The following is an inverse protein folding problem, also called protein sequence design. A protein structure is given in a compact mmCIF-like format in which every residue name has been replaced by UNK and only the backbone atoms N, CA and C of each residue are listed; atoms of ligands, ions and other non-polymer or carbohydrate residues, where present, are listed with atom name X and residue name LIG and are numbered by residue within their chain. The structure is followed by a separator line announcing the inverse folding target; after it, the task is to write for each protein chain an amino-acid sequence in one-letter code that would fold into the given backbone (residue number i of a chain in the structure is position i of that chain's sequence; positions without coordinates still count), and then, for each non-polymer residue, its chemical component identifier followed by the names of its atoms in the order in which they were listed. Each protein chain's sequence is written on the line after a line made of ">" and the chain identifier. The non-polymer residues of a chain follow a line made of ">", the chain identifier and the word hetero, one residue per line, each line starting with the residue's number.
data_IF_555294610535
#
_entry.id   IF_555294610535
#
_cell.length_a   1.000
_cell.length_b   1.000
_cell.length_c   1.000
_cell.angle_alpha   90.00
_cell.angle_beta   90.00
_cell.angle_gamma   90.00
#
_symmetry.space_group_name_H-M   'P 1'
#
loop_
_entity.id
_entity.type
_entity.pdbx_description
1 polymer ?
#
# COMPACT_ATOMS: atom_id res chain seq x y z
N UNK A 1 15.40 8.45 -63.14
CA UNK A 1 15.74 8.12 -61.44
C UNK A 1 14.62 8.66 -60.96
N UNK A 2 14.93 10.30 -60.89
CA UNK A 2 14.90 11.13 -59.70
C UNK A 2 13.38 11.26 -59.61
N UNK A 3 12.41 11.17 -60.60
CA UNK A 3 11.16 10.54 -60.31
C UNK A 3 10.29 9.71 -60.00
N UNK A 4 10.66 9.18 -59.53
CA UNK A 4 10.14 8.00 -59.71
C UNK A 4 10.24 7.73 -57.58
N UNK A 5 11.87 8.10 -57.50
CA UNK A 5 12.21 8.36 -56.16
C UNK A 5 11.53 9.41 -55.01
N UNK A 6 10.87 10.39 -55.77
CA UNK A 6 10.04 11.76 -55.51
C UNK A 6 8.65 10.94 -54.90
N UNK A 7 8.18 10.30 -55.87
CA UNK A 7 6.54 9.79 -55.30
C UNK A 7 6.75 8.40 -54.80
N UNK A 8 7.39 7.88 -54.57
CA UNK A 8 7.73 6.90 -53.42
C UNK A 8 8.02 7.36 -52.42
N UNK A 9 8.74 8.33 -51.91
CA UNK A 9 8.78 9.36 -51.18
C UNK A 9 7.70 9.95 -50.60
N UNK A 10 6.66 10.52 -51.69
CA UNK A 10 5.70 11.62 -51.84
C UNK A 10 4.71 10.04 -50.94
N UNK A 11 4.32 8.96 -51.47
CA UNK A 11 3.68 7.79 -50.88
C UNK A 11 3.75 7.60 -49.47
N UNK A 12 5.04 7.25 -49.48
CA UNK A 12 5.23 7.12 -48.11
C UNK A 12 5.09 8.25 -46.68
N UNK A 13 5.69 9.10 -47.05
CA UNK A 13 5.11 10.42 -46.11
C UNK A 13 3.36 10.37 -45.88
N UNK A 14 2.46 10.44 -46.84
CA UNK A 14 1.25 10.21 -46.67
C UNK A 14 0.46 8.85 -46.09
N UNK A 15 1.11 7.92 -46.24
CA UNK A 15 0.79 6.94 -45.37
C UNK A 15 1.42 7.23 -44.25
N UNK A 16 2.53 8.02 -43.48
CA UNK A 16 2.98 8.02 -42.20
C UNK A 16 2.03 9.12 -41.35
N UNK A 17 1.65 9.78 -42.39
CA UNK A 17 0.53 10.84 -42.04
C UNK A 17 -0.76 10.49 -41.44
N UNK A 18 -1.62 9.40 -42.40
CA UNK A 18 -2.82 8.77 -42.55
C UNK A 18 -2.71 7.80 -40.77
N UNK A 19 -1.23 7.08 -40.73
CA UNK A 19 -1.35 6.50 -39.21
C UNK A 19 -1.18 7.30 -37.60
N UNK A 20 -1.12 8.42 -37.89
CA UNK A 20 -0.72 9.05 -36.85
C UNK A 20 -1.96 9.34 -35.65
N UNK A 21 -3.15 9.38 -36.11
CA UNK A 21 -4.72 9.45 -35.58
C UNK A 21 -5.09 8.64 -34.92
N UNK A 22 -4.14 7.44 -35.33
CA UNK A 22 -4.91 6.28 -34.76
C UNK A 22 -4.13 5.65 -33.30
N UNK A 23 -2.87 6.46 -33.28
CA UNK A 23 -2.03 6.22 -32.45
C UNK A 23 -2.09 7.20 -30.90
N UNK A 24 -2.42 7.94 -31.67
CA UNK A 24 -2.96 8.98 -30.57
C UNK A 24 -3.91 8.99 -29.53
N UNK A 25 -5.04 8.17 -30.18
CA UNK A 25 -6.42 7.67 -29.35
C UNK A 25 -5.96 6.36 -28.48
N UNK A 26 -4.89 5.84 -28.91
CA UNK A 26 -4.36 4.51 -27.85
C UNK A 26 -3.70 5.18 -26.91
N UNK A 27 -2.93 5.49 -27.18
CA UNK A 27 -1.60 6.34 -26.50
C UNK A 27 -2.04 7.24 -25.23
N UNK A 28 -3.47 8.24 -25.18
CA UNK A 28 -4.52 8.25 -24.34
C UNK A 28 -5.41 7.53 -23.87
N UNK A 29 -5.69 6.63 -24.30
CA UNK A 29 -6.71 6.12 -23.10
C UNK A 29 -5.37 4.62 -22.30
N UNK A 30 -3.94 5.00 -22.30
CA UNK A 30 -3.58 4.61 -21.55
C UNK A 30 -3.14 5.31 -20.09
N UNK A 31 -3.32 6.92 -20.37
CA UNK A 31 -2.32 7.69 -19.51
C UNK A 31 -3.59 8.17 -18.85
N UNK A 32 -4.78 8.21 -18.95
CA UNK A 32 -6.38 8.40 -17.84
C UNK A 32 -6.80 7.48 -17.30
N UNK A 33 -6.07 6.99 -15.88
CA UNK A 33 -6.01 6.53 -14.91
C UNK A 33 -5.39 6.27 -14.63
N UNK A 34 -4.33 7.33 -13.86
CA UNK A 34 -4.29 7.46 -12.42
C UNK A 34 -5.02 8.24 -11.70
N UNK A 35 -6.23 7.68 -11.36
CA UNK A 35 -7.38 7.86 -10.27
C UNK A 35 -6.13 8.66 -9.13
N UNK A 36 -6.00 9.36 -8.98
CA UNK A 36 -5.71 10.20 -7.47
C UNK A 36 -6.51 10.08 -6.90
N UNK A 37 -6.71 8.92 -6.18
CA UNK A 37 -7.54 8.56 -5.38
C UNK A 37 -7.68 9.51 -4.22
N UNK A 38 -8.64 10.59 -4.42
CA UNK A 38 -8.81 11.66 -3.42
C UNK A 38 -8.84 10.77 -2.11
N UNK A 39 -7.83 10.76 -1.07
CA UNK A 39 -8.30 10.18 0.44
C UNK A 39 -9.09 11.05 0.70
N UNK A 40 -10.51 10.87 1.28
CA UNK A 40 -11.47 11.56 1.99
C UNK A 40 -11.38 11.83 3.68
N UNK A 41 -11.33 12.76 3.75
CA UNK A 41 -10.98 12.82 5.42
C UNK A 41 -11.98 12.15 6.24
N UNK A 42 -11.65 11.19 6.82
CA UNK A 42 -11.89 9.96 7.29
C UNK A 42 -12.27 8.84 7.40
N UNK A 43 -11.49 8.68 5.84
CA UNK A 43 -10.73 7.26 5.62
C UNK A 43 -9.93 6.50 6.74
N UNK A 44 -10.02 5.27 6.64
CA UNK A 44 -9.54 4.47 7.30
C UNK A 44 -8.07 4.17 6.86
N UNK A 45 -6.54 3.48 7.43
CA UNK A 45 -5.87 2.93 6.46
C UNK A 45 -5.71 1.73 7.85
N UNK A 46 -5.20 0.81 7.44
CA UNK A 46 -4.58 -0.74 7.87
C UNK A 46 -2.67 -0.55 8.57
N UNK A 47 -2.61 -1.24 9.83
CA UNK A 47 -1.33 -0.68 9.62
C UNK A 47 -0.70 -2.32 9.17
N UNK A 48 0.42 -2.74 8.25
CA UNK A 48 0.78 -4.00 7.88
C UNK A 48 1.32 -4.68 8.71
N UNK A 49 2.75 -3.91 8.97
CA UNK A 49 4.21 -3.84 9.57
C UNK A 49 4.89 -3.62 10.60
N UNK A 50 5.04 -4.05 11.68
CA UNK A 50 5.81 -3.38 13.00
C UNK A 50 6.34 -2.40 13.34
N UNK A 51 7.34 -1.91 12.51
CA UNK A 51 7.82 -0.32 12.17
C UNK A 51 6.97 0.86 11.99
N UNK A 52 5.38 1.04 12.18
CA UNK A 52 4.83 1.82 11.82
C UNK A 52 4.71 2.89 12.79
N UNK A 53 5.50 4.09 12.65
CA UNK A 53 5.41 4.93 14.35
C UNK A 53 4.29 5.75 14.25
N UNK A 54 3.62 6.35 15.63
CA UNK A 54 2.93 7.76 15.73
C UNK A 54 3.45 7.98 16.51
N UNK A 55 3.51 9.59 15.42
CA UNK A 55 4.15 10.76 15.98
C UNK A 55 3.26 12.17 16.84
N UNK A 56 4.12 12.61 17.63
CA UNK A 56 3.16 13.79 18.36
C UNK A 56 2.98 14.91 17.12
N UNK A 57 4.05 14.89 16.17
CA UNK A 57 4.13 16.29 14.83
C UNK A 57 4.54 15.08 13.98
N UNK A 58 4.59 15.97 13.08
CA UNK A 58 4.82 15.51 11.51
C UNK A 58 6.15 15.13 11.25
N UNK A 59 7.10 14.79 12.24
CA UNK A 59 8.25 14.11 12.25
C UNK A 59 8.77 13.05 13.36
N UNK A 60 9.65 12.03 12.61
CA UNK A 60 10.25 10.74 13.19
C UNK A 60 10.83 11.36 14.42
N UNK A 61 10.87 12.33 14.68
CA UNK A 61 12.15 12.43 15.72
C UNK A 61 11.22 12.43 16.97
N UNK A 62 9.77 12.62 16.58
CA UNK A 62 9.20 12.54 17.81
C UNK A 62 8.04 11.82 17.85
N UNK A 63 8.26 10.27 17.68
CA UNK A 63 7.30 9.12 17.79
C UNK A 63 7.43 8.94 19.18
N UNK A 64 6.05 8.29 19.33
CA UNK A 64 5.64 7.99 20.85
C UNK A 64 5.64 6.17 20.80
N UNK A 65 5.19 5.62 19.98
CA UNK A 65 5.28 4.41 20.08
C UNK A 65 4.87 3.82 18.59
N UNK A 66 5.29 2.71 18.59
CA UNK A 66 4.85 1.72 17.15
C UNK A 66 3.36 1.26 16.52
N UNK A 67 2.90 1.65 16.68
CA UNK A 67 1.61 0.76 15.81
C UNK A 67 1.39 -0.47 15.67
N UNK A 68 0.22 -1.01 16.51
CA UNK A 68 0.41 -2.83 16.33
C UNK A 68 0.11 -3.27 14.95
N UNK A 69 0.34 -3.87 14.70
CA UNK A 69 0.13 -4.39 12.98
C UNK A 69 -1.37 -4.92 13.38
N UNK A 70 -1.78 -5.01 12.04
CA UNK A 70 -3.45 -5.45 12.00
C UNK A 70 -4.40 -4.19 12.06
N UNK A 71 -3.96 -3.24 13.29
CA UNK A 71 -4.66 -2.23 13.46
C UNK A 71 -4.54 -0.94 12.71
N UNK A 72 -6.01 -0.54 12.73
CA UNK A 72 -6.46 0.63 11.87
C UNK A 72 -5.94 2.26 12.65
N UNK A 73 -6.10 3.22 11.45
CA UNK A 73 -5.58 4.35 11.69
C UNK A 73 -7.10 5.27 11.14
N UNK A 74 -8.01 6.23 11.89
CA UNK A 74 -8.04 6.93 10.72
C UNK A 74 -8.15 8.34 10.42
N UNK A 75 -7.77 8.38 8.76
CA UNK A 75 -7.15 9.26 7.96
C UNK A 75 -8.08 10.79 8.54
N UNK A 76 -7.46 11.78 9.10
CA UNK A 76 -7.78 13.17 9.79
C UNK A 76 -7.86 14.37 8.36
N UNK A 77 -6.30 14.51 7.74
CA UNK A 77 -5.99 14.93 6.80
C UNK A 77 -4.88 13.81 6.37
N UNK A 78 -5.42 13.99 4.95
CA UNK A 78 -4.02 13.72 3.78
C UNK A 78 -2.65 14.50 3.64
N UNK A 79 -1.27 13.92 3.62
CA UNK A 79 -0.34 14.84 2.95
C UNK A 79 0.68 13.76 2.73
N UNK A 80 1.91 14.02 1.64
CA UNK A 80 2.38 12.58 1.08
C UNK A 80 3.50 12.32 1.99
N UNK A 81 3.56 13.04 3.10
CA UNK A 81 5.12 12.41 3.97
C UNK A 81 4.37 12.00 4.58
N UNK A 82 3.07 12.69 5.43
CA UNK A 82 2.88 12.34 7.13
C UNK A 82 1.19 13.11 6.94
N UNK A 83 0.60 11.44 7.17
CA UNK A 83 -0.76 11.67 7.37
C UNK A 83 -0.97 12.35 8.88
N UNK A 84 -2.07 13.14 9.26
CA UNK A 84 -2.69 13.15 10.24
C UNK A 84 -4.11 12.24 10.20
N UNK A 85 -3.58 11.79 11.70
CA UNK A 85 -4.68 10.28 11.96
C UNK A 85 -5.10 10.49 13.45
N UNK A 86 -5.78 9.61 13.56
CA UNK A 86 -6.80 9.41 14.89
C UNK A 86 -6.48 7.89 15.09
N UNK A 87 -5.82 7.91 16.29
CA UNK A 87 -6.22 6.47 16.87
C UNK A 87 -6.80 6.10 18.04
N UNK A 88 -6.94 5.11 18.32
CA UNK A 88 -7.94 4.89 19.37
C UNK A 88 -9.39 5.26 19.74
N UNK A 89 -10.86 4.94 20.31
CA UNK A 89 -11.90 5.42 20.37
C UNK A 89 -11.94 5.85 21.93
N UNK A 90 -12.27 7.16 22.34
CA UNK A 90 -12.55 7.32 23.62
C UNK A 90 -13.55 6.10 24.01
N UNK A 91 -13.44 5.96 25.37
CA UNK A 91 -14.14 4.29 26.05
C UNK A 91 -14.04 4.25 27.42
N UNK A 92 -14.51 3.79 28.24
CA UNK A 92 -13.87 3.59 29.46
C UNK A 92 -12.38 3.22 30.05
N UNK A 93 -11.64 2.31 29.01
CA UNK A 93 -10.48 2.56 29.32
C UNK A 93 -9.85 2.96 28.28
N UNK A 94 -9.89 3.32 27.31
CA UNK A 94 -8.98 3.88 26.06
C UNK A 94 -9.45 5.74 25.78
N UNK A 95 -8.73 6.59 25.37
CA UNK A 95 -8.84 8.01 24.88
C UNK A 95 -8.23 8.27 23.68
N UNK A 96 -8.97 8.72 23.13
CA UNK A 96 -8.71 8.98 21.14
C UNK A 96 -7.32 9.55 21.79
N UNK A 97 -6.48 9.62 20.53
CA UNK A 97 -5.01 9.91 20.32
C UNK A 97 -5.08 10.78 18.66
N UNK A 98 -4.46 12.13 18.35
CA UNK A 98 -4.64 12.81 17.20
C UNK A 98 -2.91 12.61 17.37
N UNK A 99 -2.39 12.48 16.22
CA UNK A 99 -0.88 12.37 16.19
C UNK A 99 -0.52 12.19 14.69
N UNK A 100 0.30 11.71 14.11
CA UNK A 100 0.89 11.83 12.58
C UNK A 100 1.28 10.42 12.51
N UNK A 101 1.24 9.87 11.31
CA UNK A 101 2.23 8.62 11.08
C UNK A 101 2.63 9.14 9.32
N UNK A 102 3.32 7.84 9.31
CA UNK A 102 4.20 8.38 7.80
C UNK A 102 3.41 7.71 6.49
N UNK A 103 2.77 8.49 5.47
CA UNK A 103 1.98 7.92 4.49
C UNK A 103 2.43 6.85 3.79
N UNK A 104 3.82 6.27 3.50
CA UNK A 104 4.28 5.36 2.85
C UNK A 104 4.11 4.20 3.61
N UNK A 105 4.00 3.95 4.88
CA UNK A 105 3.92 3.22 6.04
C UNK A 105 2.69 2.57 5.84
N UNK A 106 1.61 3.23 5.71
CA UNK A 106 -0.04 3.01 5.97
C UNK A 106 -0.53 2.35 4.22
N UNK A 107 -1.30 1.30 4.84
CA UNK A 107 -2.33 1.16 3.29
C UNK A 107 -3.87 1.18 3.78
N UNK A 108 -3.88 2.53 3.11
CA UNK A 108 -5.27 2.81 2.99
C UNK A 108 -6.27 1.89 2.33
N UNK A 109 -7.70 1.91 3.01
CA UNK A 109 -8.41 1.04 2.57
C UNK A 109 -10.04 1.49 1.94
N UNK A 110 -10.90 0.88 1.33
CA UNK A 110 -11.83 1.86 0.35
C UNK A 110 -12.62 1.45 1.67
N UNK A 111 -12.93 0.99 2.37
CA UNK A 111 -14.44 0.51 3.66
C UNK A 111 -13.78 1.34 4.72
N UNK A 112 -15.09 1.35 5.63
CA UNK A 112 -14.98 1.31 6.90
C UNK A 112 -14.83 0.52 7.88
N UNK A 113 -13.79 0.24 8.49
CA UNK A 113 -13.96 -1.12 9.26
C UNK A 113 -15.06 -0.90 10.64
N UNK A 114 -15.42 -2.26 10.77
CA UNK A 114 -16.48 -2.50 11.81
C UNK A 114 -15.67 -1.92 13.02
N UNK A 115 -14.51 -2.80 13.79
CA UNK A 115 -13.84 -2.86 14.74
C UNK A 115 -12.30 -2.82 14.40
N UNK A 116 -12.12 -0.94 14.03
CA UNK A 116 -10.59 -0.56 13.77
C UNK A 116 -9.67 -0.75 14.63
N UNK A 117 -10.71 -0.51 16.56
CA UNK A 117 -9.19 -0.33 17.44
C UNK A 117 -9.55 -1.72 18.38
N UNK A 118 -8.36 -2.43 18.59
CA UNK A 118 -8.86 -3.88 19.52
C UNK A 118 -8.11 -3.48 20.77
N UNK A 119 -8.83 -2.82 21.85
CA UNK A 119 -8.43 -2.93 23.03
C UNK A 119 -7.54 -3.55 24.03
N UNK A 120 -6.75 -3.38 24.53
CA UNK A 120 -6.22 -4.17 25.07
C UNK A 120 -5.44 -4.06 26.43
N UNK A 121 -6.01 -4.57 27.48
CA UNK A 121 -5.79 -4.16 28.92
C UNK A 121 -5.30 -4.80 29.32
N UNK A 122 -4.08 -4.56 30.78
CA UNK A 122 -3.56 -5.41 31.43
C UNK A 122 -2.96 -5.34 32.41
N UNK A 123 -2.81 -5.98 33.71
CA UNK A 123 -2.24 -5.48 34.70
C UNK A 123 -0.69 -5.65 34.89
N UNK A 124 -0.15 -4.60 35.51
CA UNK A 124 1.46 -4.16 35.44
C UNK A 124 1.97 -4.29 37.00
N UNK A 125 2.56 -5.56 37.57
CA UNK A 125 3.43 -5.36 39.09
C UNK A 125 4.41 -4.51 39.40
N UNK A 126 4.14 -4.20 40.67
CA UNK A 126 5.18 -3.55 40.79
C UNK A 126 5.95 -4.13 42.31
N UNK A 127 7.01 -4.56 42.40
CA UNK A 127 7.36 -4.63 43.65
C UNK A 127 7.91 -3.71 44.88
N UNK A 128 7.60 -3.15 46.01
CA UNK A 128 8.22 -2.13 46.59
C UNK A 128 9.25 -2.65 47.12
N UNK A 129 10.26 -2.08 47.11
CA UNK A 129 11.86 -2.26 47.83
C UNK A 129 11.85 -2.45 49.19
N UNK A 130 11.12 -1.13 49.52
CA UNK A 130 10.50 -0.71 50.93
C UNK A 130 8.85 -0.90 50.82
N UNK A 131 8.30 -1.99 51.58
CA UNK A 131 7.27 -1.84 52.03
C UNK A 131 6.55 -0.78 52.06
N UNK A 132 5.35 -0.26 52.19
CA UNK A 132 5.03 1.33 52.51
C UNK A 132 3.67 0.80 53.73
N UNK A 133 4.18 1.42 54.74
CA UNK A 133 3.57 0.78 55.93
C UNK A 133 1.93 1.66 55.57
N UNK A 134 0.60 0.54 55.63
CA UNK A 134 -0.39 1.75 55.85
C UNK A 134 -1.19 0.96 56.85
N UNK A 135 -2.40 1.53 56.88
CA UNK A 135 -3.39 0.86 58.34
C UNK A 135 -3.80 -0.01 58.03
N UNK A 136 -3.84 -0.89 57.25
CA UNK A 136 -3.75 -2.54 56.99
C UNK A 136 -2.67 -3.38 57.42
N UNK A 137 -1.29 -2.52 57.31
CA UNK A 137 -0.12 -3.12 57.23
C UNK A 137 0.72 -2.70 56.13
N UNK A 138 1.64 -3.72 55.58
CA UNK A 138 2.81 -3.54 54.58
C UNK A 138 2.60 -3.60 53.52
N UNK A 139 2.63 -2.60 52.28
CA UNK A 139 1.97 -2.40 51.00
C UNK A 139 3.11 -3.10 50.02
N UNK A 140 3.70 -4.14 50.02
CA UNK A 140 4.74 -4.72 49.33
C UNK A 140 4.39 -4.89 47.83
N UNK A 141 3.33 -4.49 47.58
CA UNK A 141 3.02 -4.61 45.78
C UNK A 141 1.94 -3.74 44.98
N UNK A 142 2.02 -2.92 44.17
CA UNK A 142 1.32 -2.22 43.41
C UNK A 142 0.81 -3.16 42.13
N UNK A 143 -0.69 -3.01 41.77
CA UNK A 143 -0.95 -3.61 40.96
C UNK A 143 -1.67 -2.49 39.57
N UNK A 144 -1.21 -1.93 38.95
CA UNK A 144 -1.80 -1.39 37.92
C UNK A 144 -2.17 -1.52 36.98
N UNK A 145 -3.92 -1.59 36.38
CA UNK A 145 -4.34 -1.38 35.10
C UNK A 145 -4.00 -0.62 34.17
N UNK A 146 -3.87 -1.48 32.84
CA UNK A 146 -3.29 0.00 31.96
C UNK A 146 -3.60 -0.65 30.57
N UNK A 147 -4.01 0.54 29.81
CA UNK A 147 -4.57 0.14 28.23
C UNK A 147 -3.20 0.54 27.42
N UNK A 148 -3.68 -0.47 26.72
CA UNK A 148 -2.48 -0.53 25.50
C UNK A 148 -2.20 -0.40 24.16
N UNK A 149 -1.67 0.70 23.77
CA UNK A 149 -1.52 1.65 22.89
C UNK A 149 -0.52 1.33 21.95
N UNK A 150 0.77 0.85 21.79
CA UNK A 150 2.03 -0.04 21.03
C UNK A 150 3.07 0.64 22.11
N UNK A 151 4.03 -0.49 20.95
CA UNK A 151 5.22 -0.70 21.91
C UNK A 151 6.42 0.60 21.29
N UNK A 152 7.67 0.78 22.18
CA UNK A 152 8.35 2.10 22.08
C UNK A 152 9.41 1.16 22.62
N UNK A 153 10.65 0.95 21.90
CA UNK A 153 12.16 0.13 21.81
C UNK A 153 13.01 1.84 22.50
N UNK A 154 13.44 1.08 23.63
CA UNK A 154 14.70 1.70 23.91
C UNK A 154 15.93 1.26 24.51
N UNK A 155 17.18 1.25 23.16
CA UNK A 155 18.21 0.47 22.91
C UNK A 155 17.73 -1.56 23.31
N UNK A 156 18.18 -2.71 23.88
CA UNK A 156 17.19 -3.73 24.22
C UNK A 156 16.17 -3.91 24.59
N UNK A 157 15.82 -3.06 25.45
CA UNK A 157 14.31 -3.00 26.04
C UNK A 157 13.16 -2.24 25.31
N UNK A 158 12.19 -3.09 25.41
CA UNK A 158 10.68 -2.66 25.01
C UNK A 158 10.06 -2.09 26.05
N UNK A 159 9.23 -0.67 25.84
CA UNK A 159 8.06 -0.57 26.53
C UNK A 159 6.64 -0.51 25.96
N UNK A 160 6.16 -0.69 26.66
CA UNK A 160 4.34 -0.34 26.32
C UNK A 160 4.22 1.16 26.22
N UNK A 161 3.91 1.44 25.65
CA UNK A 161 2.81 3.07 25.54
C UNK A 161 1.25 2.39 26.17
N UNK A 162 0.88 3.39 27.41
CA UNK A 162 -0.31 2.96 27.70
C UNK A 162 -1.00 4.09 28.72
N UNK A 163 -2.42 3.88 28.66
CA UNK A 163 -3.03 4.71 29.36
C UNK A 163 -3.58 4.32 31.08
N UNK A 164 -3.16 5.15 31.60
CA UNK A 164 -3.70 4.85 32.49
C UNK A 164 -4.11 5.78 33.99
N UNK A 165 -5.54 5.77 34.18
CA UNK A 165 -6.33 6.86 34.84
C UNK A 165 -6.29 7.89 34.48
N UNK A 166 -6.36 7.78 32.59
CA UNK A 166 -6.63 8.95 32.43
C UNK A 166 -5.04 10.23 31.61
N UNK A 167 -4.20 9.19 32.10
CA UNK A 167 -2.78 10.19 32.14
C UNK A 167 -1.86 8.74 31.28
N UNK A 168 -1.10 9.33 30.60
CA UNK A 168 -0.23 8.68 28.97
C UNK A 168 1.28 8.51 29.66
N UNK A 169 1.96 7.26 29.51
CA UNK A 169 2.69 7.01 29.88
C UNK A 169 3.71 5.69 29.32
N UNK A 170 4.82 5.31 29.60
CA UNK A 170 5.99 4.25 29.28
C UNK A 170 5.94 3.05 30.69
N UNK A 171 5.52 1.91 30.36
CA UNK A 171 5.53 0.39 31.22
C UNK A 171 6.62 -0.59 30.93
N UNK A 172 7.19 -0.91 31.15
CA UNK A 172 8.23 -2.16 31.04
C UNK A 172 6.90 -3.08 29.89
N UNK A 173 6.79 -3.79 29.07
CA UNK A 173 6.13 -4.58 28.58
C UNK A 173 6.34 -6.09 28.87
N UNK A 174 5.21 -6.12 29.76
CA UNK A 174 5.01 -7.71 30.07
C UNK A 174 5.55 -8.93 28.76
N UNK A 175 6.38 -9.93 29.68
CA UNK A 175 6.65 -10.88 28.56
C UNK A 175 5.31 -12.04 27.80
N UNK A 176 4.25 -12.33 29.07
CA UNK A 176 3.20 -12.20 28.49
C UNK A 176 2.15 -11.29 27.55
N UNK A 177 2.54 -10.33 27.64
CA UNK A 177 1.32 -9.45 26.73
C UNK A 177 0.67 -10.27 25.52
N UNK A 178 -0.36 -10.35 25.26
CA UNK A 178 -0.70 -10.92 24.62
C UNK A 178 -1.99 -9.79 23.42
N UNK A 179 -1.64 -9.79 22.16
CA UNK A 179 -2.53 -8.61 21.51
C UNK A 179 -3.44 -9.60 20.21
N UNK A 180 -4.29 -9.29 20.19
CA UNK A 180 -5.53 -9.95 19.39
C UNK A 180 -5.57 -8.87 18.49
N UNK A 181 -4.97 -10.06 17.13
CA UNK A 181 -5.02 -9.74 15.33
C UNK A 181 -6.36 -8.95 14.85
N UNK A 182 -6.80 -8.37 14.29
CA UNK A 182 -7.59 -7.47 13.24
C UNK A 182 -7.35 -8.85 12.18
N UNK A 183 -8.61 -9.23 11.82
CA UNK A 183 -8.50 -10.18 10.81
C UNK A 183 -9.46 -9.67 9.17
N UNK A 184 -9.94 -8.51 9.68
CA UNK A 184 -11.11 -7.56 8.43
C UNK A 184 -10.06 -7.24 7.27
N UNK A 185 -8.76 -6.87 7.20
CA UNK A 185 -7.69 -6.52 6.27
C UNK A 185 -7.72 -7.88 5.21
N UNK A 186 -7.47 -9.11 6.10
CA UNK A 186 -7.45 -10.46 5.40
C UNK A 186 -8.80 -11.02 5.23
N UNK A 187 -9.67 -10.28 5.54
CA UNK A 187 -11.46 -10.89 5.14
C UNK A 187 -11.81 -9.92 3.62
N UNK A 188 -11.31 -9.05 3.61
CA UNK A 188 -11.39 -7.97 2.33
C UNK A 188 -10.48 -8.35 1.63
N UNK A 189 -9.34 -8.49 1.52
CA UNK A 189 -8.48 -9.62 0.39
C UNK A 189 -9.11 -10.54 -0.21
N UNK A 190 -9.76 -11.51 0.60
CA UNK A 190 -10.12 -13.15 0.59
C UNK A 190 -11.33 -12.65 -0.48
N UNK A 191 -12.05 -11.38 -0.30
CA UNK A 191 -13.14 -11.03 -1.02
C UNK A 191 -12.80 -10.67 -2.48
N UNK A 192 -11.58 -10.03 -2.57
CA UNK A 192 -11.13 -9.75 -4.16
C UNK A 192 -10.98 -10.68 -5.22
N UNK A 193 -9.94 -11.70 -4.10
CA UNK A 193 -9.46 -13.09 -4.73
C UNK A 193 -11.14 -14.03 -4.97
N UNK A 194 -11.16 -13.82 -6.65
CA UNK A 194 -12.39 -14.90 -7.21
C UNK A 194 -11.75 -15.88 -6.57
N UNK A 195 -12.83 -16.59 -5.75
CA UNK A 195 -12.37 -17.90 -5.24
C UNK A 195 -12.86 -18.84 -6.86
N UNK A 196 -11.91 -19.55 -6.99
CA UNK A 196 -11.58 -20.51 -7.46
C UNK A 196 -12.25 -22.05 -6.86
N UNK A 197 -12.81 -22.25 -6.77
CA UNK A 197 -14.06 -23.15 -6.64
C UNK A 197 -14.45 -23.46 -8.23
N UNK A 198 -14.21 -24.01 -8.87
CA UNK A 198 -14.20 -25.37 -9.77
C UNK A 198 -13.03 -25.88 -10.49
N UNK A 199 -12.21 -27.16 -9.96
CA UNK A 199 -11.81 -27.79 -11.18
C UNK A 199 -11.55 -27.69 -12.53
N UNK A 200 -10.87 -26.88 -13.00
CA UNK A 200 -11.45 -26.90 -14.50
C UNK A 200 -9.86 -25.69 -14.78
N UNK A 201 -8.71 -26.32 -14.80
CA UNK A 201 -7.90 -25.54 -15.55
C UNK A 201 -8.22 -24.38 -16.23
N UNK A 202 -7.43 -23.10 -16.17
CA UNK A 202 -7.52 -22.15 -17.11
C UNK A 202 -7.60 -22.28 -18.48
N UNK A 203 -8.35 -22.08 -19.42
CA UNK A 203 -8.44 -22.46 -20.79
C UNK A 203 -7.62 -21.14 -20.80
N UNK A 204 -5.87 -21.10 -21.22
CA UNK A 204 -5.49 -20.51 -21.92
C UNK A 204 -6.36 -19.35 -22.99
N UNK A 205 -6.57 -18.58 -22.91
CA UNK A 205 -7.53 -17.55 -23.95
C UNK A 205 -6.24 -17.58 -24.81
N UNK A 206 -6.67 -18.32 -25.59
CA UNK A 206 -5.75 -18.30 -27.12
C UNK A 206 -5.66 -17.23 -27.80
N UNK A 207 -4.92 -16.16 -27.76
CA UNK A 207 -5.11 -15.10 -29.18
C UNK A 207 -5.75 -15.42 -30.05
N UNK A 208 -6.37 -14.51 -30.28
CA UNK A 208 -7.78 -14.76 -31.20
C UNK A 208 -6.69 -14.83 -32.84
N UNK A 209 -7.27 -16.40 -33.49
CA UNK A 209 -6.25 -16.57 -34.73
C UNK A 209 -6.15 -15.09 -35.60
N UNK A 210 -6.33 -13.89 -35.19
CA UNK A 210 -6.66 -12.92 -36.21
C UNK A 210 -5.36 -12.29 -35.58
N UNK A 211 -4.84 -12.46 -34.45
CA UNK A 211 -3.39 -11.25 -33.82
C UNK A 211 -2.39 -12.16 -33.99
N UNK A 212 -2.90 -13.34 -33.85
CA UNK A 212 -1.39 -14.05 -34.19
C UNK A 212 -1.21 -13.96 -36.54
N UNK A 213 -2.45 -14.36 -36.66
CA UNK A 213 -2.09 -14.02 -38.19
C UNK A 213 -1.74 -12.54 -38.52
N UNK A 214 -1.70 -11.50 -38.06
CA UNK A 214 -1.23 -10.31 -38.30
C UNK A 214 0.05 -10.06 -37.78
N UNK A 215 0.47 -10.73 -36.81
CA UNK A 215 1.60 -10.97 -36.61
C UNK A 215 2.23 -11.40 -37.39
N UNK A 216 2.33 -12.93 -37.97
CA UNK A 216 2.55 -13.51 -38.67
C UNK A 216 2.99 -12.55 -40.63
N UNK A 217 2.09 -11.82 -40.64
CA UNK A 217 1.94 -10.81 -41.87
C UNK A 217 3.19 -10.34 -41.50
N UNK A 218 2.94 -9.59 -40.16
CA UNK A 218 4.30 -8.17 -40.21
C UNK A 218 5.36 -9.02 -40.59
N UNK A 219 5.46 -10.19 -40.08
CA UNK A 219 6.83 -10.76 -40.03
C UNK A 219 7.64 -10.99 -41.50
N UNK A 220 6.74 -11.45 -42.05
CA UNK A 220 6.68 -11.70 -43.86
C UNK A 220 7.02 -10.57 -44.56
N UNK A 221 6.38 -9.39 -43.94
CA UNK A 221 6.38 -8.33 -45.05
C UNK A 221 7.37 -7.44 -44.98
N UNK A 222 8.39 -7.17 -43.28
CA UNK A 222 9.46 -6.63 -43.91
C UNK A 222 11.17 -7.49 -44.48
N UNK A 223 10.98 -8.56 -44.51
CA UNK A 223 12.04 -9.01 -45.47
C UNK A 223 11.79 -9.23 -46.59
N UNK A 224 10.27 -9.14 -47.12
CA UNK A 224 9.79 -9.11 -48.56
C UNK A 224 10.58 -7.91 -48.96
N UNK A 225 9.93 -6.57 -47.94
CA UNK A 225 10.59 -5.16 -48.74
C UNK A 225 11.62 -4.93 -48.59
N UNK A 226 12.71 -5.67 -48.11
CA UNK A 226 14.03 -5.68 -47.79
C UNK A 226 14.52 -6.48 -49.25
N UNK A 227 14.40 -7.42 -49.46
CA UNK A 227 14.64 -8.17 -50.92
C UNK A 227 14.27 -7.23 -51.75
N UNK A 228 12.94 -6.76 -52.00
CA UNK A 228 12.77 -5.54 -53.01
C UNK A 228 13.71 -4.37 -53.53
N UNK A 229 14.22 -3.87 -52.73
CA UNK A 229 14.81 -2.76 -52.14
C UNK A 229 16.18 -3.26 -52.73
N UNK A 230 16.74 -4.60 -52.00
CA UNK A 230 18.47 -4.85 -52.06
C UNK A 230 18.32 -5.69 -53.55
N UNK A 231 17.63 -5.98 -54.19
CA UNK A 231 17.39 -6.32 -55.37
C UNK A 231 18.74 -5.58 -56.56
N UNK A 232 19.57 -5.88 -56.85
CA UNK A 232 20.50 -5.61 -57.74
C UNK A 232 19.80 -5.58 -59.46
N UNK A 233 20.17 -4.44 -59.70
CA UNK A 233 19.85 -3.84 -61.08
C UNK A 233 20.86 -4.74 -62.07
N UNK A 234 20.37 -5.91 -62.90
CA UNK A 234 20.50 -6.28 -64.05
C UNK A 234 21.57 -5.24 -64.77
N UNK A 235 22.27 -5.08 -64.92
CA UNK A 235 22.68 -4.20 -66.47
C UNK A 235 23.32 -5.22 -67.29
N UNK A 236 21.93 -5.39 -68.03
CA UNK A 236 22.29 -5.74 -69.75
C UNK A 236 22.95 -5.31 -70.40
N UNK A 237 24.49 -5.21 -70.95
CA UNK A 237 25.06 -4.87 -71.77
C UNK A 237 24.60 -5.34 -73.35
N UNK A 238 24.43 -4.44 -74.04
CA UNK A 238 24.20 -4.94 -75.46
C UNK A 238 25.23 -4.73 -76.15
N UNK A 239 25.73 -6.34 -76.50
CA UNK A 239 26.83 -6.00 -78.03
C UNK A 239 26.04 -5.10 -79.23
#
# INVERSE_FOLDING_TARGET
>A
MRKIFTRALIALLTFLCLSTPFTSYMVGAFWAKAETSTTQIGDYACVLTEDVFFCATANEQDALFCLPPTYYVRLLEYSPIFCKVEYQADSTHTKRLVGYAKTEQLTFVPYVPKRPYLTCVFDVEYKLEEGVKTEDGFLTQITMRCAYYGDYQVGSATYCYVLREGEFGYVPKPANLYLSKNTEYEEYLSTLSPSTEDGTAPKTKNNTPAQVAILIALCLLVPLLAALILKPKSTHDPD
#
